data_IF_169834621534
#
_entry.id   IF_169834621534
#
_cell.length_a   1.000
_cell.length_b   1.000
_cell.length_c   1.000
_cell.angle_alpha   90.00
_cell.angle_beta   90.00
_cell.angle_gamma   90.00
#
_symmetry.space_group_name_H-M   'P 1'
#
loop_
_entity.id
_entity.type
_entity.pdbx_description
1 polymer ?
#
# COMPACT_ATOMS: atom_id res chain seq x y z
N UNK A 1 -39.26 -1.73 -18.64
CA UNK A 1 -38.29 -3.44 -18.63
C UNK A 1 -37.42 -2.76 -19.21
N UNK A 2 -37.00 -1.24 -19.68
CA UNK A 2 -35.58 -0.68 -19.50
C UNK A 2 -35.25 0.11 -18.20
N UNK A 3 -36.63 0.44 -17.45
CA UNK A 3 -36.03 1.11 -16.04
C UNK A 3 -35.71 0.05 -14.64
N UNK A 4 -36.60 -1.09 -14.41
CA UNK A 4 -35.90 -2.16 -13.78
C UNK A 4 -34.46 -2.54 -14.12
N UNK A 5 -34.30 -2.96 -15.28
CA UNK A 5 -32.40 -3.10 -15.77
C UNK A 5 -31.70 -2.00 -15.23
N UNK A 6 -31.68 -0.44 -15.67
CA UNK A 6 -31.04 0.63 -15.21
C UNK A 6 -30.77 0.58 -14.01
N UNK A 7 -32.01 0.66 -13.16
CA UNK A 7 -32.03 0.71 -11.51
C UNK A 7 -31.55 -0.35 -11.11
N UNK A 8 -31.23 -1.43 -11.50
CA UNK A 8 -30.20 -3.10 -11.15
C UNK A 8 -29.01 -2.61 -11.11
N UNK A 9 -28.65 -1.77 -12.72
CA UNK A 9 -27.31 -1.71 -12.92
C UNK A 9 -26.70 -0.35 -12.23
N UNK A 10 -27.40 0.65 -11.92
CA UNK A 10 -26.94 1.86 -10.53
C UNK A 10 -26.91 1.15 -9.47
N UNK A 11 -27.51 0.31 -9.06
CA UNK A 11 -28.03 0.02 -7.45
C UNK A 11 -26.38 -1.09 -7.33
N UNK A 12 -25.96 -2.09 -8.07
CA UNK A 12 -25.16 -2.67 -8.45
C UNK A 12 -23.48 -1.88 -8.16
N UNK A 13 -23.54 -0.81 -9.47
CA UNK A 13 -22.41 0.28 -9.38
C UNK A 13 -22.42 0.89 -7.82
N UNK A 14 -22.99 1.20 -7.43
CA UNK A 14 -23.42 1.77 -5.38
C UNK A 14 -22.54 0.72 -4.66
N UNK A 15 -23.24 -0.25 -4.76
CA UNK A 15 -22.80 -1.03 -4.08
C UNK A 15 -20.94 -1.91 -4.28
N UNK A 16 -21.00 -2.17 -5.35
CA UNK A 16 -19.47 -2.28 -5.89
C UNK A 16 -18.50 -0.84 -5.29
N UNK A 17 -18.71 -0.03 -5.30
CA UNK A 17 -18.11 1.57 -4.72
C UNK A 17 -17.83 1.51 -3.42
N UNK A 18 -19.56 0.91 -2.78
CA UNK A 18 -19.00 0.80 -1.08
C UNK A 18 -18.19 0.17 -0.80
N UNK A 19 -18.06 -0.96 -1.27
CA UNK A 19 -17.27 -2.41 -0.67
C UNK A 19 -15.65 -2.04 -1.19
N UNK A 20 -15.42 -1.14 -2.46
CA UNK A 20 -14.27 -1.16 -2.45
C UNK A 20 -13.87 0.07 -1.62
N UNK A 21 -14.89 1.09 -1.19
CA UNK A 21 -14.28 2.26 -0.30
C UNK A 21 -13.67 1.78 1.07
N UNK A 22 -14.41 0.76 1.44
CA UNK A 22 -14.82 0.02 2.49
C UNK A 22 -13.11 -0.99 2.54
N UNK A 23 -13.16 -1.31 1.56
CA UNK A 23 -11.40 -2.36 1.57
C UNK A 23 -10.77 -1.60 1.56
N UNK A 24 -10.62 -0.18 1.11
CA UNK A 24 -9.60 0.57 0.51
C UNK A 24 -9.30 1.39 2.48
N UNK A 25 -10.31 1.75 3.25
CA UNK A 25 -10.12 2.57 4.01
C UNK A 25 -9.63 1.15 5.12
N UNK A 26 -9.90 -0.11 5.02
CA UNK A 26 -9.28 -1.30 6.22
C UNK A 26 -7.96 -1.73 5.76
N UNK A 27 -7.41 -1.08 4.63
CA UNK A 27 -6.18 -1.17 4.48
C UNK A 27 -5.98 -2.57 3.25
N UNK A 28 -7.18 -3.19 3.04
CA UNK A 28 -6.79 -4.63 2.45
C UNK A 28 -7.23 -4.74 0.98
N UNK A 29 -6.64 -3.25 0.30
CA UNK A 29 -6.27 -3.48 -1.51
C UNK A 29 -5.97 -1.48 -1.04
N UNK A 30 -4.98 -1.75 -2.18
CA UNK A 30 -4.10 -0.18 -2.34
C UNK A 30 -4.96 0.88 -3.49
N UNK A 31 -4.81 1.79 -3.29
CA UNK A 31 -5.38 2.85 -4.11
C UNK A 31 -5.32 2.25 -6.02
N UNK A 32 -3.71 1.36 -6.18
CA UNK A 32 -3.75 1.27 -7.34
C UNK A 32 -4.57 -0.01 -7.64
N UNK A 33 -5.54 -0.92 -6.80
CA UNK A 33 -6.49 -2.03 -6.79
C UNK A 33 -7.71 -1.32 -7.16
N UNK A 34 -7.62 -0.34 -7.09
CA UNK A 34 -9.37 0.76 -6.87
C UNK A 34 -10.05 0.07 -8.31
N UNK A 35 -9.47 0.22 -9.28
CA UNK A 35 -10.40 -0.11 -10.66
C UNK A 35 -10.68 -1.22 -10.75
N UNK A 36 -9.61 -2.62 -10.39
CA UNK A 36 -9.60 -3.98 -10.54
C UNK A 36 -10.78 -4.49 -9.47
N UNK A 37 -10.76 -3.53 -8.60
CA UNK A 37 -11.68 -3.94 -7.19
C UNK A 37 -12.90 -3.57 -7.22
N UNK A 38 -13.30 -2.81 -8.68
CA UNK A 38 -14.68 -2.34 -8.77
C UNK A 38 -15.31 -3.13 -9.82
N UNK A 39 -14.24 -3.69 -10.54
CA UNK A 39 -14.79 -4.77 -11.93
C UNK A 39 -15.05 -5.76 -11.40
N UNK A 40 -14.47 -6.10 -10.16
CA UNK A 40 -14.40 -7.70 -9.76
C UNK A 40 -15.94 -7.64 -8.55
N UNK A 41 -16.18 -6.38 -7.71
CA UNK A 41 -17.11 -6.80 -7.32
C UNK A 41 -18.24 -6.55 -8.00
N UNK A 42 -18.42 -5.78 -9.04
CA UNK A 42 -19.14 -5.62 -10.12
C UNK A 42 -19.45 -7.11 -10.83
N UNK A 43 -18.89 -7.89 -11.15
CA UNK A 43 -18.93 -9.25 -12.03
C UNK A 43 -19.30 -9.84 -11.02
N UNK A 44 -18.91 -10.05 -9.65
CA UNK A 44 -19.15 -11.07 -8.75
C UNK A 44 -18.82 -10.37 -7.28
N UNK A 45 -19.71 -10.15 -6.58
CA UNK A 45 -19.58 -9.41 -5.34
C UNK A 45 -19.24 -10.19 -4.05
N UNK A 46 -19.68 -11.63 -4.19
CA UNK A 46 -19.50 -12.24 -3.19
C UNK A 46 -17.91 -13.03 -3.56
N UNK A 47 -17.66 -12.78 -4.59
CA UNK A 47 -15.93 -13.23 -4.72
C UNK A 47 -15.35 -12.05 -3.75
N UNK A 48 -15.67 -10.71 -4.38
CA UNK A 48 -15.27 -9.74 -4.03
C UNK A 48 -15.15 -9.57 -2.35
N UNK A 49 -15.84 -10.14 -1.69
CA UNK A 49 -16.16 -10.27 -0.25
C UNK A 49 -15.54 -11.42 0.66
N UNK A 50 -15.33 -11.77 -0.23
CA UNK A 50 -14.49 -13.82 0.06
C UNK A 50 -12.94 -12.92 0.16
N UNK A 51 -13.06 -11.82 -0.59
CA UNK A 51 -11.65 -11.53 -1.26
C UNK A 51 -10.86 -10.76 0.19
N UNK A 52 -11.94 -9.68 0.38
CA UNK A 52 -11.65 -8.78 1.36
C UNK A 52 -11.76 -9.14 2.90
N UNK A 53 -12.36 -10.58 2.91
CA UNK A 53 -12.72 -11.43 4.84
C UNK A 53 -11.37 -11.82 5.03
N UNK A 54 -10.40 -12.42 3.98
CA UNK A 54 -8.88 -13.37 3.84
C UNK A 54 -7.88 -12.19 3.58
N UNK A 55 -8.71 -11.19 2.97
CA UNK A 55 -6.96 -10.24 2.81
C UNK A 55 -6.30 -10.40 4.13
N UNK A 56 -5.45 -10.14 4.17
CA UNK A 56 -4.52 -9.46 4.99
C UNK A 56 -4.12 -7.62 4.91
N UNK A 57 -3.95 -7.18 5.69
CA UNK A 57 -3.96 -5.94 6.16
C UNK A 57 -2.40 -5.44 4.99
N UNK A 58 -2.60 -5.06 3.81
CA UNK A 58 -1.63 -4.38 3.09
C UNK A 58 -1.19 -3.18 3.23
N UNK A 59 -2.05 -2.16 3.28
CA UNK A 59 -1.80 -0.91 3.79
C UNK A 59 -2.09 -0.58 4.82
N UNK A 60 -0.86 -0.31 6.03
CA UNK A 60 -1.03 0.41 7.00
C UNK A 60 -1.48 1.55 7.15
N UNK A 61 -3.25 1.69 7.69
CA UNK A 61 -3.52 2.82 7.61
C UNK A 61 -3.70 4.03 8.89
N UNK A 62 -2.65 4.00 9.10
CA UNK A 62 -1.71 4.96 10.79
C UNK A 62 -0.62 4.87 10.26
N UNK A 63 0.33 5.96 10.83
CA UNK A 63 1.40 6.45 10.80
C UNK A 63 2.17 5.28 10.55
N UNK A 64 2.70 5.26 9.78
CA UNK A 64 3.98 4.00 9.72
C UNK A 64 4.98 4.74 10.31
N UNK A 65 5.13 4.56 11.75
CA UNK A 65 5.87 4.73 12.75
C UNK A 65 7.04 3.68 12.02
N UNK A 66 7.77 4.72 10.81
CA UNK A 66 9.26 4.40 10.27
C UNK A 66 10.13 4.53 11.37
N UNK A 67 10.63 3.72 12.27
CA UNK A 67 11.64 4.14 13.50
C UNK A 67 12.64 5.00 13.19
N UNK A 68 12.43 6.09 13.23
CA UNK A 68 13.79 7.11 13.00
C UNK A 68 14.79 6.51 12.51
N UNK A 69 15.37 7.10 11.32
CA UNK A 69 16.76 6.24 10.90
C UNK A 69 17.22 5.83 11.68
N UNK A 70 17.77 5.00 11.48
CA UNK A 70 18.89 4.25 12.96
C UNK A 70 19.59 4.80 12.68
N UNK A 71 20.68 5.95 13.02
CA UNK A 71 21.88 6.63 12.42
C UNK A 71 22.70 5.87 12.62
N UNK A 72 23.93 5.51 11.89
CA UNK A 72 25.01 4.90 11.94
C UNK A 72 25.39 4.92 13.49
N UNK A 73 26.27 3.40 13.59
CA UNK A 73 26.79 3.40 14.86
C UNK A 73 28.10 4.05 14.94
N UNK A 74 28.33 5.32 15.44
CA UNK A 74 29.49 5.65 15.42
C UNK A 74 29.59 7.09 14.39
N UNK A 75 30.90 8.00 14.21
CA UNK A 75 31.19 8.70 13.24
C UNK A 75 31.57 8.11 11.97
N UNK A 76 32.43 6.97 11.79
CA UNK A 76 32.51 6.29 10.71
C UNK A 76 32.34 5.38 10.57
N UNK A 77 31.90 4.71 9.14
CA UNK A 77 31.82 3.80 8.19
C UNK A 77 33.13 2.31 8.40
N UNK A 78 32.25 1.81 9.13
CA UNK A 78 33.14 0.33 8.92
C UNK A 78 32.89 -0.22 8.06
N UNK A 79 34.21 -1.41 7.57
CA UNK A 79 34.69 -2.26 6.51
C UNK A 79 33.25 -3.11 5.72
N UNK A 80 32.41 -3.58 6.39
CA UNK A 80 31.30 -4.39 6.27
C UNK A 80 30.18 -3.21 5.70
N UNK A 81 29.81 -1.84 6.33
CA UNK A 81 29.31 -0.99 5.76
C UNK A 81 29.95 -0.33 4.43
N UNK A 82 30.97 -0.31 4.08
CA UNK A 82 31.71 0.62 3.41
C UNK A 82 31.73 -0.58 2.06
N UNK A 83 31.47 -2.19 2.17
CA UNK A 83 31.78 -2.86 0.74
C UNK A 83 29.92 -2.94 0.70
N UNK A 84 29.11 -3.02 1.71
CA UNK A 84 27.33 -3.23 1.59
C UNK A 84 27.25 -2.22 0.53
N UNK A 85 27.54 -0.99 0.81
CA UNK A 85 27.65 0.31 0.29
C UNK A 85 28.15 0.46 -1.21
N UNK A 86 29.08 0.27 -1.81
CA UNK A 86 29.58 -0.48 -2.73
C UNK A 86 28.75 -1.37 -3.53
N UNK A 87 28.22 -2.17 -2.80
CA UNK A 87 27.78 -3.72 -3.58
C UNK A 87 26.18 -3.17 -4.08
N UNK A 88 25.53 -2.05 -2.96
CA UNK A 88 24.10 -1.21 -3.70
C UNK A 88 24.02 -0.11 -4.67
N UNK A 89 25.37 0.12 -4.96
CA UNK A 89 25.61 1.80 -5.61
C UNK A 89 25.45 2.57 -4.74
N UNK A 90 25.43 3.06 -3.94
CA UNK A 90 25.48 3.91 -2.62
C UNK A 90 26.96 4.38 -2.32
N UNK A 91 26.91 5.96 -2.78
CA UNK A 91 28.61 6.15 -2.73
C UNK A 91 28.85 6.59 -0.93
N UNK A 92 29.80 6.97 -0.57
CA UNK A 92 30.47 7.48 0.37
C UNK A 92 29.80 8.91 0.98
N UNK A 93 29.67 9.27 -0.24
CA UNK A 93 28.69 10.81 0.07
C UNK A 93 27.22 10.79 -0.01
N UNK A 94 26.57 10.07 -0.55
CA UNK A 94 25.41 9.45 -0.11
C UNK A 94 25.07 9.18 1.17
N UNK A 95 25.77 8.36 1.48
CA UNK A 95 26.45 7.98 3.27
C UNK A 95 26.33 8.89 4.00
N UNK A 96 26.87 9.90 3.74
CA UNK A 96 27.63 10.80 4.65
C UNK A 96 26.19 12.29 4.60
N UNK A 97 25.77 12.39 3.28
CA UNK A 97 24.46 13.04 3.45
C UNK A 97 23.06 12.86 3.45
N UNK A 98 23.00 11.32 4.06
CA UNK A 98 21.63 10.68 4.22
C UNK A 98 21.66 9.55 5.37
N UNK A 99 22.40 9.03 5.83
CA UNK A 99 22.68 8.09 6.88
C UNK A 99 23.32 8.72 8.11
N UNK A 100 23.52 9.89 8.35
CA UNK A 100 23.55 10.55 9.82
C UNK A 100 22.09 10.97 9.72
N UNK A 101 21.60 11.17 11.31
CA UNK A 101 19.81 11.64 11.43
C UNK A 101 20.46 13.51 11.71
N UNK A 102 19.65 13.82 10.57
CA UNK A 102 19.49 15.52 10.48
C UNK A 102 19.04 15.64 12.27
N UNK A 103 19.51 16.91 13.09
CA UNK A 103 19.26 17.23 14.62
C UNK A 103 17.87 17.74 14.18
#
# INVERSE_FOLDING_TARGET
MAELKALKVQNAETAADTAVTLALKAGKITPAQKEWAKSYALTDAKGFASFVEKAPQVVPMGSIELEDTKALKGDQLDEATLLACKQLGVTPEDVKKYGMKED
#
